data_IF_227390224052
#
_entry.id   IF_227390224052
#
_cell.length_a   1.000
_cell.length_b   1.000
_cell.length_c   1.000
_cell.angle_alpha   90.00
_cell.angle_beta   90.00
_cell.angle_gamma   90.00
#
_symmetry.space_group_name_H-M   'P 1'
#
loop_
_entity.id
_entity.type
_entity.pdbx_description
1 polymer ?
#
# COMPACT_ATOMS: atom_id res chain seq x y z
N UNK A 1 38.36 88.61 -4.18
CA UNK A 1 38.07 87.99 -5.64
C UNK A 1 38.12 86.12 -4.45
N UNK A 2 36.96 85.67 -3.64
CA UNK A 2 36.79 84.75 -3.36
C UNK A 2 36.22 83.53 -4.50
N UNK A 3 37.46 82.63 -3.79
CA UNK A 3 37.20 81.04 -5.46
C UNK A 3 36.41 80.27 -4.06
N UNK A 4 35.19 79.67 -4.96
CA UNK A 4 34.35 78.69 -4.07
C UNK A 4 35.00 77.61 -4.15
N UNK A 5 35.37 76.41 -3.77
CA UNK A 5 35.77 74.99 -4.07
C UNK A 5 34.69 74.39 -3.75
N UNK A 6 34.47 73.82 -4.65
CA UNK A 6 32.81 72.79 -4.62
C UNK A 6 33.76 71.58 -4.20
N UNK A 7 33.41 70.83 -2.90
CA UNK A 7 33.79 69.33 -3.05
C UNK A 7 32.70 68.56 -3.32
N UNK A 8 33.17 67.83 -4.05
CA UNK A 8 32.59 66.53 -4.99
C UNK A 8 32.17 65.42 -4.15
N UNK A 9 30.94 65.44 -3.31
CA UNK A 9 31.46 63.56 -2.70
C UNK A 9 30.39 62.65 -2.71
N UNK A 10 31.62 61.82 -4.05
CA UNK A 10 31.15 60.49 -4.69
C UNK A 10 30.78 59.47 -3.54
N UNK A 11 29.42 59.07 -3.55
CA UNK A 11 28.71 58.29 -2.39
C UNK A 11 28.81 57.22 -3.61
N UNK A 12 29.77 56.12 -3.25
CA UNK A 12 30.08 54.89 -3.62
C UNK A 12 29.30 54.03 -3.02
N UNK A 13 27.76 53.56 -3.29
CA UNK A 13 27.03 52.96 -2.90
C UNK A 13 27.48 51.49 -3.20
N UNK A 14 27.53 50.34 -2.13
CA UNK A 14 28.22 49.13 -2.98
C UNK A 14 27.03 48.22 -2.31
N UNK A 15 26.18 47.64 -3.25
CA UNK A 15 25.14 46.89 -3.52
C UNK A 15 26.03 45.39 -2.97
N UNK A 16 25.50 45.38 -1.94
CA UNK A 16 25.72 43.83 -1.02
C UNK A 16 24.48 43.03 -2.12
N UNK A 17 24.68 42.15 -3.42
CA UNK A 17 24.13 41.04 -3.74
C UNK A 17 24.34 40.60 -2.89
N UNK A 18 23.76 40.05 -1.62
CA UNK A 18 23.40 38.96 -0.81
C UNK A 18 22.93 37.74 -2.20
N UNK A 19 24.30 36.64 -2.57
CA UNK A 19 23.68 35.95 -3.16
C UNK A 19 23.43 34.98 -2.25
N UNK A 20 21.74 35.14 -2.43
CA UNK A 20 20.90 33.50 -1.89
C UNK A 20 21.15 32.26 -2.57
N UNK A 21 22.14 32.36 -1.71
CA UNK A 21 22.18 30.58 -2.43
C UNK A 21 21.17 29.84 -2.09
N UNK A 22 20.86 28.52 -2.74
CA UNK A 22 19.86 27.45 -2.01
C UNK A 22 20.31 26.87 -0.87
N UNK A 23 19.35 27.24 -0.54
CA UNK A 23 19.33 26.79 1.56
C UNK A 23 19.53 25.36 1.74
N UNK A 24 20.18 25.32 2.40
CA UNK A 24 20.49 23.76 2.75
C UNK A 24 19.26 23.30 3.75
N UNK A 25 19.32 21.85 3.33
CA UNK A 25 18.11 21.29 4.15
C UNK A 25 18.97 20.11 5.10
N UNK A 26 18.38 20.17 6.08
CA UNK A 26 19.21 19.59 7.04
C UNK A 26 18.84 17.57 6.89
N UNK A 27 19.55 16.99 7.00
CA UNK A 27 19.37 15.39 6.89
C UNK A 27 18.23 15.08 7.95
N UNK A 28 18.01 14.20 7.68
CA UNK A 28 16.76 13.19 8.81
C UNK A 28 17.51 11.65 9.13
N UNK A 29 18.39 10.97 7.86
CA UNK A 29 18.98 9.89 7.48
C UNK A 29 17.82 8.76 7.11
N UNK A 30 18.53 7.83 6.99
CA UNK A 30 17.56 6.31 6.26
C UNK A 30 16.42 6.47 7.38
N UNK A 31 15.72 5.28 7.04
CA UNK A 31 15.01 5.16 8.10
C UNK A 31 13.82 3.72 7.58
N UNK A 32 14.81 2.40 8.24
CA UNK A 32 13.51 0.95 8.23
C UNK A 32 12.41 0.88 9.09
N UNK A 33 11.27 0.43 8.60
CA UNK A 33 10.32 0.29 9.53
C UNK A 33 9.93 -1.53 9.07
N UNK A 34 10.16 -2.62 10.04
CA UNK A 34 9.91 -3.60 10.28
C UNK A 34 8.05 -3.54 10.21
N UNK A 35 7.25 -3.62 9.56
CA UNK A 35 5.66 -3.64 9.84
C UNK A 35 4.91 -4.81 10.27
N UNK A 36 5.38 -6.35 9.46
CA UNK A 36 5.11 -7.38 9.86
C UNK A 36 5.98 -8.28 10.07
N UNK A 37 6.38 -9.23 10.84
CA UNK A 37 7.32 -10.26 11.30
C UNK A 37 6.81 -11.07 11.77
N UNK A 38 6.71 -12.42 10.73
CA UNK A 38 6.53 -14.08 10.33
C UNK A 38 5.07 -13.53 10.98
N UNK A 39 4.15 -13.34 10.76
CA UNK A 39 2.78 -12.56 11.14
C UNK A 39 2.02 -13.57 10.41
N UNK A 40 1.08 -14.27 10.70
CA UNK A 40 0.17 -15.29 10.11
C UNK A 40 -0.80 -14.25 9.25
N UNK A 41 -1.21 -15.03 8.22
CA UNK A 41 -2.53 -14.92 7.22
C UNK A 41 -3.02 -15.80 6.74
N UNK A 42 -4.41 -15.94 7.73
CA UNK A 42 -5.32 -17.44 7.45
C UNK A 42 -6.94 -16.74 7.49
N UNK A 43 -7.38 -17.92 7.02
CA UNK A 43 -8.83 -17.95 7.49
C UNK A 43 -9.56 -18.48 8.74
N UNK A 44 -9.72 -17.89 9.37
CA UNK A 44 -9.98 -18.33 11.05
C UNK A 44 -10.97 -17.55 11.24
N UNK A 45 -12.11 -18.20 10.93
CA UNK A 45 -13.65 -17.40 11.92
C UNK A 45 -13.86 -17.42 13.12
N UNK A 46 -13.21 -18.98 13.74
CA UNK A 46 -13.77 -18.73 15.08
C UNK A 46 -12.70 -18.16 15.94
N UNK A 47 -11.24 -17.26 15.42
CA UNK A 47 -10.43 -16.77 15.94
C UNK A 47 -10.88 -15.39 15.78
N UNK A 48 -10.86 -15.01 14.38
CA UNK A 48 -11.58 -13.74 13.78
C UNK A 48 -12.41 -13.48 13.21
N UNK A 49 -13.27 -13.27 14.08
CA UNK A 49 -14.78 -13.23 13.48
C UNK A 49 -14.97 -12.21 12.34
N UNK A 50 -15.61 -11.97 11.32
CA UNK A 50 -15.93 -11.12 10.50
C UNK A 50 -15.97 -9.79 10.99
N UNK A 51 -16.91 -9.66 12.03
CA UNK A 51 -17.21 -8.60 12.57
C UNK A 51 -15.38 -8.12 13.09
N UNK A 52 -15.49 -6.44 13.48
CA UNK A 52 -14.16 -5.91 14.32
C UNK A 52 -13.37 -6.89 15.64
N UNK A 53 -12.61 -7.44 15.29
CA UNK A 53 -11.77 -7.48 16.57
C UNK A 53 -11.34 -6.50 17.21
N UNK A 54 -10.39 -6.18 18.27
CA UNK A 54 -9.62 -5.46 18.88
C UNK A 54 -8.08 -5.90 18.73
N UNK A 55 -7.03 -4.95 18.54
CA UNK A 55 -5.62 -5.27 18.21
C UNK A 55 -5.19 -6.49 19.03
N UNK A 56 -4.37 -7.12 18.51
CA UNK A 56 -3.51 -7.87 19.68
C UNK A 56 -2.68 -6.90 20.50
N UNK A 57 -1.86 -7.72 20.93
CA UNK A 57 -0.51 -6.95 22.10
C UNK A 57 0.78 -6.27 21.24
N UNK A 58 0.61 -7.39 19.71
CA UNK A 58 1.36 -6.93 18.40
C UNK A 58 1.06 -5.33 18.29
N UNK A 59 -0.22 -4.69 18.57
CA UNK A 59 -1.15 -3.84 17.57
C UNK A 59 -1.59 -3.97 16.08
N UNK A 60 -2.01 -5.30 15.83
CA UNK A 60 -2.39 -5.85 14.79
C UNK A 60 -3.27 -6.23 14.49
N UNK A 61 -4.31 -5.32 13.61
CA UNK A 61 -5.77 -6.04 13.49
C UNK A 61 -6.04 -7.00 12.81
N UNK A 62 -6.44 -8.09 12.61
CA UNK A 62 -6.53 -9.08 11.94
C UNK A 62 -8.37 -8.98 11.93
N UNK A 63 -8.38 -8.73 10.20
CA UNK A 63 -10.25 -7.98 9.51
C UNK A 63 -9.97 -9.62 8.41
N UNK A 64 -11.89 -9.57 8.39
CA UNK A 64 -12.23 -10.39 7.41
C UNK A 64 -12.07 -12.08 7.67
N UNK A 65 -12.11 -12.41 8.88
CA UNK A 65 -11.37 -13.49 9.53
C UNK A 65 -10.19 -14.10 9.55
N UNK A 66 -9.43 -13.03 9.59
CA UNK A 66 -7.93 -12.90 9.83
C UNK A 66 -6.93 -13.30 8.15
N UNK A 67 -7.98 -12.77 6.93
CA UNK A 67 -6.75 -12.56 6.03
C UNK A 67 -6.65 -11.82 5.67
N UNK A 68 -6.84 -10.49 6.39
CA UNK A 68 -6.25 -9.21 6.06
C UNK A 68 -5.44 -9.14 7.61
N UNK A 69 -4.06 -8.66 7.71
CA UNK A 69 -3.42 -7.73 8.70
C UNK A 69 -3.46 -7.03 8.26
N UNK A 70 -3.56 -5.83 9.83
CA UNK A 70 -3.33 -4.06 9.63
C UNK A 70 -2.66 -3.77 10.58
N UNK A 71 -1.60 -3.02 10.65
CA UNK A 71 -1.14 -2.31 11.40
C UNK A 71 -0.81 -0.98 11.06
N UNK A 72 -0.95 0.32 12.71
CA UNK A 72 -0.40 1.44 11.93
C UNK A 72 1.03 1.62 12.15
N UNK A 73 2.01 2.14 11.36
CA UNK A 73 3.26 2.66 11.44
C UNK A 73 3.32 4.20 11.37
N UNK A 74 4.55 4.51 11.95
CA UNK A 74 4.75 5.90 11.86
C UNK A 74 6.36 6.22 10.93
N UNK A 75 5.99 6.69 9.88
CA UNK A 75 7.27 7.30 9.32
C UNK A 75 7.63 8.53 9.15
N UNK A 76 8.88 9.08 9.31
CA UNK A 76 9.30 10.06 9.77
C UNK A 76 9.39 11.18 8.28
N UNK A 77 8.41 12.51 8.28
CA UNK A 77 8.28 13.48 7.88
C UNK A 77 10.12 14.16 7.14
N UNK A 78 9.91 13.78 5.91
CA UNK A 78 10.89 14.25 5.10
C UNK A 78 10.99 15.94 4.73
N UNK A 79 12.32 16.33 4.44
CA UNK A 79 12.42 17.99 3.68
C UNK A 79 13.21 17.75 1.89
N UNK A 80 13.82 16.65 2.36
CA UNK A 80 15.10 16.03 1.66
C UNK A 80 13.89 14.90 0.25
N UNK A 81 14.10 14.70 -0.60
CA UNK A 81 14.00 13.74 -1.56
C UNK A 81 13.88 12.36 -0.97
N UNK A 82 13.38 11.86 -1.15
CA UNK A 82 13.36 9.95 -0.94
C UNK A 82 12.91 9.19 -1.92
N UNK A 83 13.84 7.95 -1.41
CA UNK A 83 13.27 6.61 -2.12
C UNK A 83 12.81 6.01 -0.93
N UNK A 84 11.54 5.20 -1.70
CA UNK A 84 10.74 4.21 -0.94
C UNK A 84 10.60 2.83 -1.46
N UNK A 85 11.28 2.27 -0.72
CA UNK A 85 11.23 0.42 -0.72
C UNK A 85 10.27 -0.56 -0.34
N UNK A 86 9.50 -0.81 -0.65
CA UNK A 86 8.07 -2.18 -0.26
C UNK A 86 9.09 -3.76 -0.34
N UNK A 87 9.46 -4.10 0.68
CA UNK A 87 10.08 -5.68 0.29
C UNK A 87 8.86 -6.72 1.51
N UNK A 88 8.48 -7.00 0.94
CA UNK A 88 7.41 -8.53 1.37
C UNK A 88 7.85 -10.15 1.07
N UNK A 89 7.64 -10.49 2.23
CA UNK A 89 8.22 -12.24 2.10
C UNK A 89 7.32 -12.66 2.20
N UNK A 90 6.90 -14.36 1.85
CA UNK A 90 5.72 -15.01 2.55
C UNK A 90 5.77 -16.37 2.04
N UNK A 91 5.42 -17.06 3.39
CA UNK A 91 5.68 -18.61 3.21
C UNK A 91 4.46 -18.89 3.43
N UNK A 92 4.38 -20.49 2.82
CA UNK A 92 3.35 -21.10 3.09
C UNK A 92 3.38 -21.60 4.61
N UNK A 93 2.41 -21.65 5.55
CA UNK A 93 2.02 -21.81 6.52
C UNK A 93 1.12 -23.36 6.56
N UNK A 94 1.13 -23.83 5.84
CA UNK A 94 0.19 -25.11 4.87
C UNK A 94 -1.14 -24.71 4.05
N UNK A 95 -1.30 -23.92 3.57
CA UNK A 95 -1.90 -23.46 2.47
C UNK A 95 -1.07 -23.72 1.17
N UNK A 96 -0.83 -24.94 0.21
CA UNK A 96 -0.06 -24.83 -0.67
C UNK A 96 -0.55 -23.97 -2.30
N UNK A 97 -2.10 -23.48 -2.15
CA UNK A 97 -2.04 -22.85 -3.26
C UNK A 97 -1.90 -22.06 -4.00
N UNK A 98 -1.28 -21.45 -4.78
CA UNK A 98 -1.44 -20.33 -5.16
C UNK A 98 -2.76 -18.98 -5.34
N UNK A 99 -2.28 -17.70 -4.15
CA UNK A 99 -3.22 -16.99 -3.62
C UNK A 99 -3.41 -15.70 -4.03
N UNK A 100 -3.83 -15.05 -4.97
CA UNK A 100 -3.87 -13.43 -5.09
C UNK A 100 -3.52 -12.59 -3.83
N UNK A 101 -2.64 -11.75 -3.42
CA UNK A 101 -2.53 -11.04 -2.51
C UNK A 101 -2.13 -9.64 -2.75
N UNK A 102 -2.18 -8.76 -1.82
CA UNK A 102 -2.12 -7.31 -1.88
C UNK A 102 -1.27 -6.83 -0.40
N UNK A 103 -0.34 -5.77 -0.78
CA UNK A 103 0.07 -4.88 0.13
C UNK A 103 -0.57 -3.71 0.09
N UNK A 104 -1.07 -2.97 1.09
CA UNK A 104 -1.89 -1.74 1.10
C UNK A 104 -1.56 -0.63 1.64
N UNK A 105 -2.31 0.70 1.55
CA UNK A 105 -2.69 1.37 3.08
C UNK A 105 -4.04 1.89 2.82
N UNK A 106 -4.10 2.46 4.15
CA UNK A 106 -5.60 3.31 3.90
C UNK A 106 -5.03 4.83 3.71
N UNK A 107 -6.23 5.44 2.65
CA UNK A 107 -5.81 6.58 2.70
C UNK A 107 -6.34 7.52 4.04
N UNK A 108 -5.62 8.84 4.34
CA UNK A 108 -5.35 9.06 5.32
C UNK A 108 -6.76 10.30 5.46
N UNK A 109 -7.07 10.91 4.21
CA UNK A 109 -8.22 11.80 4.16
C UNK A 109 -9.64 11.07 3.88
N UNK A 110 -9.42 9.88 3.81
CA UNK A 110 -10.93 9.20 4.03
C UNK A 110 -11.57 9.18 4.93
N UNK A 111 -12.92 9.98 5.71
CA UNK A 111 -13.39 9.18 6.38
C UNK A 111 -14.30 8.43 6.73
N UNK A 112 -13.96 7.66 5.39
CA UNK A 112 -15.20 6.32 5.44
C UNK A 112 -13.70 5.07 4.90
N UNK A 113 -13.17 4.60 5.47
CA UNK A 113 -11.96 3.67 5.51
C UNK A 113 -12.24 2.34 5.84
N UNK A 114 -11.65 1.12 5.31
CA UNK A 114 -11.89 -0.49 6.14
C UNK A 114 -12.03 -0.49 7.11
N UNK A 115 -10.78 0.11 7.67
CA UNK A 115 -10.51 -0.34 9.41
C UNK A 115 -12.40 0.56 10.49
N UNK A 116 -12.45 1.70 10.18
CA UNK A 116 -14.06 2.26 10.63
C UNK A 116 -15.36 1.34 10.18
N UNK A 117 -15.00 1.13 8.74
CA UNK A 117 -16.49 0.07 8.38
C UNK A 117 -16.18 -1.35 9.58
N UNK A 118 -15.36 -2.11 9.08
CA UNK A 118 -14.82 -3.39 9.85
C UNK A 118 -15.17 -3.63 11.83
N UNK A 119 -14.92 -1.99 11.92
CA UNK A 119 -15.02 -1.63 13.86
C UNK A 119 -16.80 -1.14 13.36
N UNK A 120 -17.94 -1.33 12.67
CA UNK A 120 -18.70 -0.89 12.56
C UNK A 120 -19.94 0.14 13.01
N UNK A 121 -17.68 1.54 12.58
CA UNK A 121 -18.36 2.60 13.26
C UNK A 121 -18.70 3.50 11.62
N UNK A 122 -18.66 3.16 10.69
CA UNK A 122 -18.99 3.92 9.47
C UNK A 122 -19.40 2.52 8.30
N UNK A 123 -20.32 2.83 7.56
CA UNK A 123 -20.93 1.81 6.46
C UNK A 123 -20.10 2.35 5.05
N UNK A 124 -19.88 1.31 4.00
CA UNK A 124 -19.73 2.21 2.38
C UNK A 124 -20.89 3.16 2.16
N UNK A 125 -20.37 3.71 1.67
CA UNK A 125 -21.37 4.63 0.72
C UNK A 125 -22.67 4.01 0.29
N UNK A 126 -23.74 4.43 -0.03
CA UNK A 126 -24.80 3.94 -1.39
C UNK A 126 -24.03 4.01 -2.57
N UNK A 127 -24.35 2.84 -3.43
CA UNK A 127 -24.48 3.11 -5.24
C UNK A 127 -25.71 3.14 -5.24
N UNK A 128 -25.60 3.70 -6.71
CA UNK A 128 -26.74 3.00 -7.31
C UNK A 128 -26.95 1.88 -8.16
N UNK A 129 -28.16 1.11 -7.49
CA UNK A 129 -27.70 -0.01 -7.75
C UNK A 129 -28.09 -0.65 -9.37
N UNK A 130 -28.68 0.66 -9.85
CA UNK A 130 -29.28 0.48 -11.35
C UNK A 130 -27.69 0.50 -12.07
N UNK A 131 -26.94 0.97 -11.51
CA UNK A 131 -25.72 1.25 -12.92
C UNK A 131 -24.27 0.43 -11.98
N UNK A 132 -24.38 0.45 -11.16
CA UNK A 132 -23.75 0.31 -9.88
C UNK A 132 -23.57 -0.99 -8.72
N UNK A 133 -24.53 -1.90 -9.71
CA UNK A 133 -24.31 -3.14 -8.57
C UNK A 133 -23.59 -4.20 -8.47
N UNK A 134 -23.14 -4.34 -6.94
CA UNK A 134 -21.75 -5.04 -6.40
C UNK A 134 -20.63 -4.21 -6.13
N UNK A 135 -21.10 -2.73 -6.56
CA UNK A 135 -19.78 -1.54 -6.75
C UNK A 135 -19.62 -1.16 -5.33
N UNK A 136 -20.30 -1.84 -4.14
CA UNK A 136 -20.15 -1.12 -2.80
C UNK A 136 -18.71 -1.32 -2.45
N UNK A 137 -18.32 -0.06 -2.11
CA UNK A 137 -16.42 0.22 -1.65
C UNK A 137 -15.65 -0.16 -2.54
N UNK A 138 -16.01 -0.58 -4.02
CA UNK A 138 -14.73 -0.32 -5.05
C UNK A 138 -14.46 0.67 -5.80
N UNK A 139 -15.50 1.58 -5.53
CA UNK A 139 -15.20 3.11 -6.45
C UNK A 139 -15.26 4.12 -5.54
N UNK A 140 -14.07 4.90 -5.57
CA UNK A 140 -14.15 6.59 -4.14
C UNK A 140 -15.57 7.26 -4.42
N UNK A 141 -16.00 7.91 -3.90
CA UNK A 141 -16.89 8.81 -3.71
C UNK A 141 -16.84 9.77 -2.67
N UNK A 142 -17.79 10.54 -1.83
CA UNK A 142 -17.98 11.59 -1.05
C UNK A 142 -17.82 10.87 0.28
N UNK A 143 -16.68 11.19 0.89
CA UNK A 143 -15.88 11.01 1.88
C UNK A 143 -15.20 9.87 2.27
N UNK A 144 -15.34 8.56 1.22
CA UNK A 144 -14.84 7.49 1.07
C UNK A 144 -14.00 7.65 -0.13
N UNK A 145 -12.28 7.10 0.52
CA UNK A 145 -11.45 6.63 -0.58
C UNK A 145 -10.95 5.41 -0.54
N UNK A 146 -10.71 4.35 -1.67
CA UNK A 146 -10.82 2.64 -1.68
C UNK A 146 -9.06 2.66 -1.14
N UNK A 147 -8.90 1.50 -0.49
CA UNK A 147 -7.43 1.39 -0.04
C UNK A 147 -6.33 1.50 -1.55
N UNK A 148 -5.17 1.83 -1.30
CA UNK A 148 -4.49 1.88 -2.12
C UNK A 148 -3.53 0.85 -2.25
N UNK A 149 -3.07 0.15 -3.31
CA UNK A 149 -2.37 -0.79 -3.57
C UNK A 149 -0.82 -0.54 -3.34
N UNK A 150 0.01 -0.72 -2.45
CA UNK A 150 1.30 -0.63 -3.14
C UNK A 150 2.00 -1.77 -3.75
N UNK A 151 1.68 -3.05 -3.45
CA UNK A 151 2.00 -4.27 -3.85
C UNK A 151 0.91 -5.10 -4.17
N UNK A 152 0.93 -5.77 -5.78
CA UNK A 152 0.34 -6.94 -5.93
C UNK A 152 1.31 -8.16 -5.94
N UNK A 153 0.83 -9.60 -5.79
CA UNK A 153 1.63 -10.30 -5.96
C UNK A 153 0.41 -11.33 -5.84
N UNK A 154 0.78 -12.91 -6.72
CA UNK A 154 0.56 -14.18 -6.43
C UNK A 154 1.54 -14.76 -5.17
N UNK A 155 0.79 -15.76 -4.53
CA UNK A 155 1.52 -17.02 -4.08
C UNK A 155 2.10 -17.85 -4.96
N UNK A 156 3.10 -18.16 -4.60
CA UNK A 156 3.52 -18.99 -5.57
C UNK A 156 3.06 -20.59 -5.13
N UNK A 157 2.91 -21.91 -5.85
CA UNK A 157 2.19 -22.74 -5.75
C UNK A 157 3.44 -23.56 -4.68
N UNK A 158 2.84 -24.01 -3.55
CA UNK A 158 3.80 -24.89 -2.97
C UNK A 158 5.20 -24.54 -2.25
N UNK A 159 5.42 -23.20 -2.06
CA UNK A 159 6.71 -22.12 -1.64
C UNK A 159 6.20 -22.40 -0.23
N UNK A 160 7.18 -23.16 0.58
CA UNK A 160 6.85 -23.49 1.60
C UNK A 160 6.51 -24.53 2.48
N UNK A 161 5.78 -25.58 1.47
CA UNK A 161 5.15 -26.47 1.22
C UNK A 161 5.59 -27.94 1.25
N UNK A 162 6.46 -27.85 0.18
CA UNK A 162 6.73 -29.12 -0.29
C UNK A 162 8.81 -29.10 0.13
N UNK A 163 9.11 -27.97 0.53
CA UNK A 163 10.50 -28.16 1.32
C UNK A 163 10.32 -29.18 2.45
N UNK A 164 8.67 -29.06 3.60
CA UNK A 164 8.81 -29.74 4.47
C UNK A 164 9.19 -31.34 4.56
N UNK A 165 9.99 -31.99 5.11
CA UNK A 165 9.85 -33.56 5.04
C UNK A 165 9.11 -33.93 5.72
N UNK A 166 8.55 -33.79 7.01
CA UNK A 166 7.60 -34.30 7.82
C UNK A 166 5.80 -33.42 7.35
N UNK A 167 5.17 -33.64 8.00
CA UNK A 167 3.83 -33.32 8.05
C UNK A 167 3.20 -32.00 8.72
N UNK A 168 3.86 -31.59 9.39
CA UNK A 168 3.52 -30.55 10.57
C UNK A 168 3.16 -29.36 10.09
N UNK A 169 2.88 -29.16 8.66
CA UNK A 169 2.02 -27.87 8.12
C UNK A 169 1.58 -28.26 7.23
N UNK A 170 0.79 -29.34 6.96
CA UNK A 170 0.07 -29.64 5.76
C UNK A 170 -1.10 -31.19 6.02
N UNK A 171 -1.23 -31.34 7.80
CA UNK A 171 -2.52 -32.19 8.35
C UNK A 171 -2.33 -33.35 7.19
N UNK A 172 -3.64 -33.05 6.49
CA UNK A 172 -4.40 -34.46 6.32
C UNK A 172 -4.11 -34.48 4.64
N UNK A 173 -3.34 -33.83 4.23
CA UNK A 173 -2.36 -34.05 2.73
C UNK A 173 -0.98 -33.56 2.83
N UNK A 174 -0.56 -34.92 3.18
CA UNK A 174 1.18 -34.93 2.96
C UNK A 174 1.51 -34.56 1.31
N UNK A 175 2.60 -33.63 1.34
CA UNK A 175 2.90 -33.11 0.28
C UNK A 175 4.24 -34.23 -0.06
N UNK A 176 4.29 -34.37 -1.36
CA UNK A 176 5.81 -34.81 -1.98
C UNK A 176 6.62 -34.31 -1.50
N UNK A 177 7.70 -34.95 -0.70
CA UNK A 177 8.50 -33.95 -0.30
C UNK A 177 9.93 -33.63 -1.57
N UNK A 178 9.77 -32.45 -2.04
CA UNK A 178 10.92 -32.13 -2.95
C UNK A 178 11.78 -31.59 -2.36
N UNK A 179 13.22 -32.01 -2.22
CA UNK A 179 14.31 -31.31 -1.98
C UNK A 179 14.94 -30.37 -2.49
N UNK A 180 15.24 -29.21 -1.87
CA UNK A 180 15.43 -27.94 -2.33
C UNK A 180 14.34 -26.98 -2.89
N UNK A 181 13.36 -27.53 -2.51
CA UNK A 181 12.34 -26.80 -2.77
C UNK A 181 12.32 -25.31 -1.86
N UNK A 182 11.99 -24.49 -2.17
CA UNK A 182 11.72 -23.20 -1.61
C UNK A 182 10.76 -22.52 -0.42
N UNK A 183 11.22 -22.29 0.27
CA UNK A 183 10.73 -22.23 2.28
C UNK A 183 9.84 -20.92 1.71
N UNK A 184 10.17 -20.22 1.15
CA UNK A 184 9.60 -18.73 1.30
C UNK A 184 9.66 -17.78 -0.42
N UNK A 185 8.80 -16.45 -0.52
CA UNK A 185 9.58 -15.86 -1.56
C UNK A 185 9.19 -15.08 -1.27
N UNK A 186 10.33 -13.62 -1.73
CA UNK A 186 10.22 -12.36 -1.62
C UNK A 186 10.02 -11.34 -2.79
N UNK A 187 9.38 -10.30 -2.60
CA UNK A 187 9.27 -9.50 -3.55
C UNK A 187 9.89 -7.94 -3.21
N UNK A 188 10.06 -6.95 -4.09
CA UNK A 188 10.49 -5.64 -3.94
C UNK A 188 10.11 -4.95 -4.65
N UNK A 189 9.26 -3.76 -4.08
CA UNK A 189 8.59 -2.87 -5.07
C UNK A 189 9.22 -1.20 -4.75
N UNK A 190 9.46 -0.49 -5.82
CA UNK A 190 9.73 0.72 -5.76
C UNK A 190 8.18 1.71 -5.59
N UNK A 191 7.75 2.15 -4.52
CA UNK A 191 6.56 2.66 -4.00
C UNK A 191 6.74 4.41 -3.63
N UNK A 192 7.77 4.96 -3.73
CA UNK A 192 8.25 6.34 -3.75
C UNK A 192 7.40 6.97 -4.58
N UNK A 193 6.29 6.82 -5.40
CA UNK A 193 5.05 7.88 -5.85
C UNK A 193 4.27 7.73 -4.57
N UNK A 194 4.13 6.87 -3.91
CA UNK A 194 3.00 6.80 -3.28
C UNK A 194 3.65 7.26 -1.43
N UNK A 195 4.64 7.84 -1.39
CA UNK A 195 4.95 8.37 -0.35
C UNK A 195 4.05 9.15 0.95
N UNK A 196 3.72 9.99 -0.28
CA UNK A 196 2.39 11.27 0.67
C UNK A 196 1.69 10.18 1.22
N UNK A 197 0.76 8.94 1.14
CA UNK A 197 0.13 8.24 1.88
C UNK A 197 0.36 7.75 3.25
N UNK A 198 2.41 7.61 3.61
CA UNK A 198 3.14 6.73 4.06
C UNK A 198 3.77 7.64 5.32
N UNK A 199 4.09 8.53 4.68
CA UNK A 199 4.52 10.15 6.14
C UNK A 199 4.14 10.08 7.16
N UNK A 200 4.30 10.87 8.09
CA UNK A 200 3.84 10.73 9.43
C UNK A 200 3.11 9.66 10.02
N UNK A 201 2.17 9.16 9.77
CA UNK A 201 1.52 7.93 9.95
C UNK A 201 0.71 7.48 8.85
N UNK A 202 0.68 6.01 9.02
CA UNK A 202 -0.22 5.14 7.94
C UNK A 202 -1.04 4.14 8.39
N UNK A 203 -2.21 3.13 8.11
CA UNK A 203 -2.16 1.77 8.29
C UNK A 203 -1.99 1.26 6.82
N UNK A 204 -1.04 0.60 7.00
CA UNK A 204 -0.60 -0.53 6.46
C UNK A 204 -0.77 -2.20 6.08
N UNK A 205 -1.52 -2.43 5.26
CA UNK A 205 -2.09 -4.37 5.44
C UNK A 205 -1.51 -5.04 4.58
N UNK A 206 -1.24 -6.18 4.70
CA UNK A 206 -1.85 -7.13 3.94
C UNK A 206 -2.99 -8.04 3.84
N UNK A 207 -3.25 -8.99 2.20
CA UNK A 207 -4.27 -9.61 2.07
C UNK A 207 -3.80 -10.56 1.07
N UNK A 208 -4.59 -11.63 1.62
CA UNK A 208 -3.98 -12.74 1.05
C UNK A 208 -5.24 -13.47 1.17
N UNK A 209 -5.96 -14.19 -0.43
CA UNK A 209 -7.39 -14.70 -0.25
C UNK A 209 -6.97 -16.03 -0.25
N UNK A 210 -6.92 -16.21 0.83
CA UNK A 210 -6.55 -17.67 1.26
C UNK A 210 -7.79 -17.98 2.08
N UNK A 211 -8.24 -19.62 2.33
CA UNK A 211 -9.45 -20.19 2.42
C UNK A 211 -8.78 -21.27 3.70
N UNK A 212 -7.79 -21.37 4.12
CA UNK A 212 -7.44 -22.22 5.14
C UNK A 212 -7.09 -22.32 6.39
N UNK A 213 -7.41 -22.92 7.45
CA UNK A 213 -7.00 -22.59 8.58
C UNK A 213 -5.32 -21.98 8.90
N UNK A 214 -4.38 -22.93 8.26
CA UNK A 214 -3.06 -22.34 8.20
C UNK A 214 -2.33 -21.38 7.53
N UNK A 215 -2.96 -21.49 6.63
CA UNK A 215 -3.15 -19.75 5.60
C UNK A 215 -1.19 -19.72 5.07
N UNK A 216 -0.91 -18.85 5.45
CA UNK A 216 0.27 -17.94 4.89
C UNK A 216 0.90 -17.28 6.16
N UNK A 217 2.56 -17.22 6.35
CA UNK A 217 3.37 -16.49 7.28
C UNK A 217 3.79 -15.46 6.11
N UNK A 218 3.62 -14.04 6.46
CA UNK A 218 3.93 -12.61 6.01
C UNK A 218 4.93 -11.86 6.44
N UNK A 219 6.17 -11.45 6.08
CA UNK A 219 6.72 -10.58 6.55
C UNK A 219 7.01 -9.50 5.65
N UNK A 220 6.94 -7.90 6.17
CA UNK A 220 6.83 -6.62 5.56
C UNK A 220 7.45 -5.64 6.09
N UNK A 221 8.29 -4.90 5.27
CA UNK A 221 9.45 -4.29 5.79
C UNK A 221 9.25 -2.84 4.41
N UNK A 222 9.37 -1.62 5.48
CA UNK A 222 9.39 0.13 4.21
C UNK A 222 10.74 0.31 4.71
N UNK A 223 11.76 0.44 3.36
CA UNK A 223 12.33 1.19 3.21
C UNK A 223 12.32 2.56 3.16
N UNK A 224 13.10 3.38 3.66
CA UNK A 224 13.00 4.72 2.92
C UNK A 224 14.55 5.60 3.21
N UNK A 225 15.09 5.54 1.89
CA UNK A 225 16.60 6.20 1.94
C UNK A 225 16.00 7.66 1.52
N UNK A 226 16.40 8.48 2.47
CA UNK A 226 16.79 9.78 2.41
C UNK A 226 18.00 10.29 1.13
N UNK A 227 17.90 11.56 0.63
CA UNK A 227 18.69 12.19 -0.90
C UNK A 227 19.97 12.32 0.39
N UNK A 228 21.22 12.30 -0.41
CA UNK A 228 22.49 12.39 -0.23
C UNK A 228 23.11 13.51 -0.35
N UNK A 229 22.22 14.89 -0.93
CA UNK A 229 21.76 16.13 -1.59
C UNK A 229 21.12 17.06 -0.85
N UNK A 230 21.97 17.87 -0.13
CA UNK A 230 21.45 18.93 0.51
C UNK A 230 20.94 19.52 0.42
N UNK A 231 20.76 19.95 -0.92
CA UNK A 231 19.65 20.85 -1.79
C UNK A 231 18.67 20.30 -2.58
N UNK A 232 18.45 18.81 -2.31
CA UNK A 232 17.61 17.87 -2.84
C UNK A 232 16.24 18.45 -1.79
N UNK A 233 15.36 19.26 -2.54
CA UNK A 233 14.06 19.46 -1.44
C UNK A 233 12.97 18.12 -2.13
N UNK A 234 12.22 17.80 -0.98
CA UNK A 234 11.57 17.12 -1.58
C UNK A 234 10.25 17.09 -2.75
N UNK A 235 10.37 16.60 -3.17
CA UNK A 235 9.29 16.80 -4.60
C UNK A 235 7.78 16.67 -4.26
N UNK A 236 7.01 17.27 -4.34
CA UNK A 236 5.32 16.84 -3.52
C UNK A 236 4.53 16.53 -4.30
N UNK A 237 4.17 15.23 -3.95
CA UNK A 237 3.18 14.28 -5.22
C UNK A 237 1.85 14.37 -4.58
N UNK A 238 1.18 14.23 -5.24
CA UNK A 238 -0.21 14.20 -4.70
C UNK A 238 -1.03 12.96 -5.52
N UNK A 239 -1.74 11.97 -4.63
CA UNK A 239 -2.20 10.72 -4.97
C UNK A 239 -3.49 10.30 -4.72
N UNK A 240 -4.65 10.19 -5.72
CA UNK A 240 -5.97 10.44 -6.06
C UNK A 240 -6.16 8.37 -5.85
N UNK A 241 -6.43 8.06 -5.17
CA UNK A 241 -7.57 7.07 -4.95
C UNK A 241 -8.73 6.87 -5.70
N UNK A 242 -8.69 5.98 -6.98
CA UNK A 242 -10.20 6.59 -7.80
C UNK A 242 -10.90 4.82 -7.25
N UNK A 243 -10.15 3.55 -7.54
CA UNK A 243 -10.59 2.61 -7.48
C UNK A 243 -10.18 1.38 -6.73
N UNK A 244 -10.34 0.50 -6.02
CA UNK A 244 -9.82 -0.86 -5.63
C UNK A 244 -10.95 -1.60 -6.08
N UNK A 245 -10.74 -3.39 -6.23
CA UNK A 245 -11.49 -4.41 -6.24
C UNK A 245 -11.11 -5.56 -5.48
N UNK A 246 -9.71 -5.36 -4.71
CA UNK A 246 -9.03 -6.62 -3.73
C UNK A 246 -10.04 -6.97 -2.60
N UNK A 247 -10.67 -6.42 -1.92
CA UNK A 247 -10.75 -6.69 -0.33
C UNK A 247 -12.78 -6.99 -0.57
N UNK A 248 -12.90 -6.68 -1.85
CA UNK A 248 -14.37 -6.68 -1.64
C UNK A 248 -15.18 -7.94 -2.20
N UNK A 249 -16.65 -7.93 -2.09
CA UNK A 249 -17.12 -9.31 -2.67
C UNK A 249 -17.24 -8.82 -4.34
N UNK A 250 -16.90 -7.59 -4.72
CA UNK A 250 -17.33 -7.75 -6.37
C UNK A 250 -15.84 -8.28 -6.87
N UNK A 251 -14.56 -8.67 -6.05
CA UNK A 251 -13.73 -9.90 -6.68
C UNK A 251 -14.31 -11.00 -6.59
N UNK A 252 -15.35 -11.35 -6.47
CA UNK A 252 -16.26 -13.00 -6.48
C UNK A 252 -17.10 -12.85 -7.60
N UNK A 253 -17.38 -11.59 -8.36
CA UNK A 253 -17.95 -11.27 -9.53
C UNK A 253 -16.96 -11.42 -10.82
N UNK A 254 -16.68 -11.82 -11.03
CA UNK A 254 -15.08 -12.02 -12.46
C UNK A 254 -15.64 -11.42 -13.55
N UNK A 255 -17.36 -11.22 -13.73
CA UNK A 255 -17.62 -10.33 -14.92
C UNK A 255 -17.91 -9.14 -14.17
N UNK A 256 -17.79 -8.32 -13.31
CA UNK A 256 -18.21 -6.99 -12.64
C UNK A 256 -17.78 -6.02 -14.17
N UNK A 257 -16.52 -6.79 -14.84
CA UNK A 257 -15.99 -5.29 -15.98
C UNK A 257 -16.94 -5.92 -17.08
N UNK A 258 -17.20 -7.24 -17.26
CA UNK A 258 -17.87 -7.26 -18.72
C UNK A 258 -19.23 -6.93 -19.23
N UNK A 259 -19.90 -6.75 -17.69
CA UNK A 259 -20.88 -6.90 -17.68
C UNK A 259 -21.83 -4.75 -17.57
N UNK A 260 -20.89 -4.37 -17.00
CA UNK A 260 -21.03 -2.74 -16.83
C UNK A 260 -19.38 -1.89 -16.93
N UNK A 261 -19.70 -0.64 -17.56
CA UNK A 261 -18.10 0.24 -17.81
C UNK A 261 -18.51 0.81 -16.31
N UNK A 262 -16.79 0.32 -15.36
CA UNK A 262 -16.96 1.26 -14.15
C UNK A 262 -16.23 3.06 -14.28
N UNK A 263 -16.54 3.65 -14.04
CA UNK A 263 -16.46 5.03 -14.29
C UNK A 263 -16.46 5.83 -12.67
N UNK A 264 -15.05 6.53 -12.62
CA UNK A 264 -15.56 7.35 -11.25
C UNK A 264 -15.24 8.88 -12.09
N UNK A 265 -15.47 10.00 -11.52
CA UNK A 265 -14.87 11.08 -11.76
C UNK A 265 -13.85 11.78 -10.72
N UNK A 266 -13.07 11.99 -11.23
CA UNK A 266 -12.00 12.86 -9.49
C UNK A 266 -11.66 14.36 -10.62
N UNK A 267 -11.24 14.85 -9.72
CA UNK A 267 -10.78 16.12 -10.21
C UNK A 267 -9.34 16.41 -9.99
N UNK A 268 -8.51 17.26 -11.05
CA UNK A 268 -7.08 17.54 -10.63
C UNK A 268 -6.55 18.38 -10.03
N UNK A 269 -6.41 18.35 -8.85
CA UNK A 269 -6.13 19.91 -8.04
C UNK A 269 -5.27 20.78 -9.12
N UNK A 270 -5.12 22.02 -8.76
CA UNK A 270 -4.60 23.37 -9.78
C UNK A 270 -3.07 23.27 -9.20
N UNK A 271 -2.00 23.33 -10.27
CA UNK A 271 -1.11 23.34 -9.85
C UNK A 271 -0.14 21.97 -10.30
N UNK A 272 -0.74 21.01 -10.12
CA UNK A 272 -0.44 19.37 -10.41
C UNK A 272 0.05 19.17 -11.97
N UNK A 273 1.06 19.15 -12.20
CA UNK A 273 1.66 18.40 -13.32
C UNK A 273 2.55 17.05 -13.36
N UNK A 274 2.31 16.31 -14.68
CA UNK A 274 3.01 15.13 -14.77
C UNK A 274 1.77 14.16 -14.48
N UNK A 275 0.98 14.26 -14.54
CA UNK A 275 -0.58 13.28 -14.20
C UNK A 275 -0.12 12.38 -14.97
N UNK A 276 -0.42 10.87 -13.68
CA UNK A 276 -0.21 9.48 -14.54
C UNK A 276 -1.63 8.83 -13.97
N UNK A 277 -2.10 7.63 -14.45
CA UNK A 277 -2.38 6.86 -13.99
C UNK A 277 -1.89 5.72 -13.68
N UNK A 278 -1.90 5.05 -12.52
CA UNK A 278 -1.73 3.67 -12.19
C UNK A 278 -2.41 2.63 -12.32
N UNK A 279 -2.74 1.73 -12.89
CA UNK A 279 -3.65 0.62 -13.29
C UNK A 279 -2.76 -0.58 -12.30
N UNK A 280 -3.36 -1.17 -11.71
CA UNK A 280 -2.80 -2.58 -11.32
C UNK A 280 -3.89 -3.76 -12.22
N UNK A 281 -3.58 -4.56 -12.79
CA UNK A 281 -4.32 -5.54 -13.48
C UNK A 281 -3.89 -6.79 -13.47
N UNK A 282 -4.60 -8.11 -12.35
CA UNK A 282 -4.55 -9.04 -12.73
C UNK A 282 -5.09 -10.39 -13.32
N UNK A 283 -4.56 -11.17 -14.08
CA UNK A 283 -5.55 -12.07 -15.53
C UNK A 283 -6.07 -13.39 -14.33
N UNK A 284 -5.31 -13.68 -13.11
CA UNK A 284 -5.92 -14.93 -12.46
C UNK A 284 -7.27 -14.60 -11.43
N UNK A 285 -7.88 -15.30 -12.11
CA UNK A 285 -9.01 -15.16 -11.74
C UNK A 285 -9.92 -16.91 -11.75
N UNK A 286 -9.89 -18.01 -10.67
CA UNK A 286 -11.13 -18.81 -10.47
C UNK A 286 -11.75 -18.73 -11.00
N UNK A 287 -12.34 -19.22 -12.58
CA UNK A 287 -13.98 -19.29 -12.72
C UNK A 287 -13.76 -20.85 -13.17
N UNK A 288 -15.27 -21.06 -12.90
CA UNK A 288 -15.60 -23.12 -13.05
C UNK A 288 -15.16 -23.88 -14.37
N UNK A 289 -14.71 -22.71 -15.33
CA UNK A 289 -14.15 -23.37 -16.46
C UNK A 289 -12.72 -23.27 -16.48
N UNK A 290 -12.28 -23.32 -15.40
CA UNK A 290 -10.46 -23.05 -15.35
C UNK A 290 -9.97 -21.94 -16.19
N UNK A 291 -8.58 -21.35 -15.85
CA UNK A 291 -8.22 -20.58 -16.69
C UNK A 291 -7.89 -20.21 -18.08
N UNK A 292 -8.80 -21.44 -18.72
CA UNK A 292 -8.14 -21.25 -20.19
C UNK A 292 -9.22 -20.52 -21.09
N UNK A 293 -10.06 -19.35 -20.39
CA UNK A 293 -10.68 -18.68 -21.36
C UNK A 293 -10.00 -17.08 -21.04
N UNK A 294 -8.84 -16.86 -20.52
CA UNK A 294 -8.11 -15.55 -20.69
C UNK A 294 -6.78 -16.03 -21.82
N UNK A 295 -7.74 -16.01 -23.24
CA UNK A 295 -6.71 -15.70 -24.02
C UNK A 295 -6.66 -14.46 -25.14
#
# INVERSE_FOLDING_TARGET
MMKKIVLLFSLAGALLLTACGPREIPAKGDFTVRVFDDTPVRFAPDIYPEAYNAPGADSIYHLVNGRIILKKITLPEYERNVSVKLKVTIASNGDRWDKSGSCFVLPKESGINLLNIAKGEKQFPEVDSTKLEHMVGIVAGEDYKPTVELMRFMTPFGVGHFSAPDDSLTHNRKPVYIDHWEDSVSWEQDITDLYPLLEGGAYVGIFIDTWTTEGYIASMTVDVDESGLAYDPLTRRHVEPLMNTVYYEGQTYPDIFARRDVSTDFEIPAGVRNVRLKYIVTGHGGHSGGDIHLG
#
